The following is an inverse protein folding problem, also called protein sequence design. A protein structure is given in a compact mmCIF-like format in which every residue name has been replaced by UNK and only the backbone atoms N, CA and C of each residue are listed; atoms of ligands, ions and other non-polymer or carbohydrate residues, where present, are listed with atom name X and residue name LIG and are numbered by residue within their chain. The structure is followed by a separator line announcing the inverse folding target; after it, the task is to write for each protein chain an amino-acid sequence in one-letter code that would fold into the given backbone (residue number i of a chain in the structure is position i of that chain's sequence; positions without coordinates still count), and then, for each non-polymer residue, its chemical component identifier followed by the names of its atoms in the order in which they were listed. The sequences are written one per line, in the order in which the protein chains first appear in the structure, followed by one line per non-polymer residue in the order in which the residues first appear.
data_IF_813947992107
#
_entry.id   IF_813947992107
#
_cell.length_a   1.000
_cell.length_b   1.000
_cell.length_c   1.000
_cell.angle_alpha   90.00
_cell.angle_beta   90.00
_cell.angle_gamma   90.00
#
_symmetry.space_group_name_H-M   'P 1'
#
loop_
_entity.id
_entity.type
_entity.pdbx_description
1 polymer ?
#
# COMPACT_ATOMS: atom_id res chain seq x y z
N UNK A 1 -26.47 -19.54 -21.52
CA UNK A 1 -25.64 -18.89 -20.57
C UNK A 1 -26.79 -18.47 -19.04
N UNK A 2 -25.69 -19.28 -18.07
CA UNK A 2 -26.48 -19.49 -16.93
C UNK A 2 -26.68 -18.03 -16.24
N UNK A 3 -27.92 -17.19 -16.26
CA UNK A 3 -28.33 -15.76 -15.65
C UNK A 3 -27.42 -16.06 -14.92
N UNK A 4 -26.79 -14.66 -14.55
CA UNK A 4 -26.07 -14.01 -13.38
C UNK A 4 -26.70 -14.03 -11.96
N UNK A 5 -26.76 -14.94 -11.54
CA UNK A 5 -28.17 -15.02 -10.09
C UNK A 5 -27.05 -13.76 -8.83
N UNK A 6 -27.88 -12.38 -8.67
CA UNK A 6 -27.68 -11.84 -7.49
C UNK A 6 -26.84 -12.58 -6.21
N UNK A 7 -27.53 -13.62 -5.83
CA UNK A 7 -27.13 -14.54 -5.14
C UNK A 7 -25.58 -14.80 -4.95
N UNK A 8 -25.13 -14.77 -6.29
CA UNK A 8 -23.45 -15.39 -6.46
C UNK A 8 -22.75 -14.27 -6.74
N UNK A 9 -23.26 -13.05 -6.98
CA UNK A 9 -22.58 -12.02 -8.01
C UNK A 9 -22.46 -10.88 -6.37
N UNK A 10 -23.69 -10.77 -5.82
CA UNK A 10 -23.48 -10.09 -4.76
C UNK A 10 -22.39 -10.23 -3.93
N UNK A 11 -21.67 -11.40 -3.24
CA UNK A 11 -20.29 -11.56 -2.13
C UNK A 11 -19.63 -11.24 -2.92
N UNK A 12 -19.19 -11.76 -4.54
CA UNK A 12 -17.89 -11.31 -5.11
C UNK A 12 -17.50 -9.91 -5.11
N UNK A 13 -18.97 -8.98 -5.77
CA UNK A 13 -18.99 -7.49 -5.77
C UNK A 13 -18.74 -7.00 -4.14
N UNK A 14 -19.00 -7.29 -3.37
CA UNK A 14 -18.60 -6.57 -2.06
C UNK A 14 -17.36 -6.85 -1.80
N UNK A 15 -16.46 -8.07 -1.65
CA UNK A 15 -15.12 -8.80 -1.69
C UNK A 15 -14.57 -7.70 -2.77
N UNK A 16 -15.07 -7.54 -3.76
CA UNK A 16 -14.33 -7.00 -4.83
C UNK A 16 -14.17 -4.96 -3.98
N UNK A 17 -15.61 -4.73 -3.76
CA UNK A 17 -15.46 -3.54 -2.98
C UNK A 17 -14.71 -3.30 -2.14
N UNK A 18 -14.70 -4.36 -0.95
CA UNK A 18 -13.83 -3.96 0.08
C UNK A 18 -12.19 -4.10 -0.39
N UNK A 19 -11.91 -4.83 -1.48
CA UNK A 19 -10.47 -4.43 -2.14
C UNK A 19 -10.06 -2.79 -2.60
N UNK A 20 -11.22 -2.50 -3.04
CA UNK A 20 -11.17 -0.80 -3.63
C UNK A 20 -11.06 -0.08 -2.28
N UNK A 21 -11.92 -0.23 -1.14
CA UNK A 21 -11.53 -0.14 -0.12
C UNK A 21 -10.28 0.32 0.64
N UNK A 22 -9.61 -1.03 0.63
CA UNK A 22 -8.02 -0.85 1.26
C UNK A 22 -7.03 -0.07 0.29
N UNK A 23 -7.52 -0.44 -1.14
CA UNK A 23 -6.22 0.37 -2.00
C UNK A 23 -6.24 1.86 -1.89
N UNK A 24 -7.96 2.43 -1.95
CA UNK A 24 -8.28 3.63 -1.48
C UNK A 24 -7.77 4.43 -0.49
N UNK A 25 -7.60 3.56 0.90
CA UNK A 25 -7.77 4.00 2.29
C UNK A 25 -6.05 3.91 2.83
N UNK A 26 -5.31 3.21 1.64
CA UNK A 26 -4.01 2.76 2.15
C UNK A 26 -3.24 4.53 1.29
N UNK A 27 -3.70 4.29 0.12
CA UNK A 27 -3.43 5.76 -0.39
C UNK A 27 -3.65 7.16 0.27
N UNK A 28 -5.28 7.09 0.69
CA UNK A 28 -5.36 8.79 1.33
C UNK A 28 -4.33 8.57 2.64
N UNK A 29 -4.25 7.48 3.34
CA UNK A 29 -3.24 7.66 4.05
C UNK A 29 -1.72 8.08 4.08
N UNK A 30 -1.17 7.94 2.64
CA UNK A 30 -0.05 8.23 1.95
C UNK A 30 -0.14 10.03 1.72
N UNK A 31 -1.07 10.18 1.34
CA UNK A 31 -1.79 11.34 0.79
C UNK A 31 -2.00 12.47 1.70
N UNK A 32 -2.07 12.13 2.98
CA UNK A 32 -2.48 12.99 4.18
C UNK A 32 -1.02 13.39 4.60
N UNK A 33 -0.27 12.85 4.40
CA UNK A 33 1.33 13.53 4.62
C UNK A 33 1.46 14.90 4.69
N UNK A 34 1.13 15.09 3.11
CA UNK A 34 1.32 16.80 2.84
C UNK A 34 0.74 17.64 4.06
N UNK A 35 -1.14 17.51 4.08
CA UNK A 35 -1.66 17.89 4.75
C UNK A 35 -1.53 18.11 6.77
N UNK A 36 -0.90 17.11 7.08
CA UNK A 36 -0.74 16.71 8.45
C UNK A 36 0.46 17.46 9.19
N UNK A 37 1.56 17.24 7.51
CA UNK A 37 3.16 18.14 7.67
C UNK A 37 2.66 19.65 8.09
N UNK A 38 1.72 19.91 7.54
CA UNK A 38 1.08 21.66 7.93
C UNK A 38 0.06 21.57 9.30
N UNK A 39 -0.61 20.73 9.15
CA UNK A 39 -1.46 20.38 10.67
C UNK A 39 -0.84 20.44 11.82
N UNK A 40 0.44 19.79 11.59
CA UNK A 40 0.70 18.78 13.16
C UNK A 40 2.37 19.44 13.38
N UNK A 41 2.95 19.32 11.84
CA UNK A 41 4.01 19.67 11.96
C UNK A 41 4.67 21.28 11.45
N UNK A 42 3.79 22.28 11.92
CA UNK A 42 3.91 23.62 11.57
C UNK A 42 5.50 24.05 12.26
N UNK A 43 5.68 23.96 13.50
CA UNK A 43 6.49 24.23 14.70
C UNK A 43 7.60 23.36 14.84
N UNK A 44 7.67 22.59 13.91
CA UNK A 44 8.67 21.64 13.29
C UNK A 44 9.81 21.89 12.77
N UNK A 45 11.29 22.07 12.67
CA UNK A 45 12.13 22.56 12.30
C UNK A 45 12.95 21.23 11.26
N UNK A 46 13.69 21.06 12.46
CA UNK A 46 14.71 19.58 12.52
C UNK A 46 14.21 18.70 11.88
N UNK A 47 13.29 18.21 12.37
CA UNK A 47 12.90 16.78 11.95
C UNK A 47 11.22 16.57 11.27
N UNK A 48 11.34 17.75 10.26
CA UNK A 48 9.81 18.15 9.76
C UNK A 48 9.35 16.53 9.22
N UNK A 49 10.44 16.56 7.80
CA UNK A 49 10.24 15.26 6.72
C UNK A 49 10.15 14.50 7.28
N UNK A 50 11.34 14.23 8.26
CA UNK A 50 10.90 12.53 9.46
C UNK A 50 9.94 12.14 9.79
N UNK A 51 9.38 13.13 10.43
CA UNK A 51 7.94 12.93 11.25
C UNK A 51 6.91 13.15 10.59
N UNK A 52 6.90 13.16 9.07
CA UNK A 52 5.72 13.44 7.92
C UNK A 52 6.44 11.88 7.55
N UNK A 53 7.27 11.45 7.25
CA UNK A 53 7.19 10.52 6.22
C UNK A 53 7.15 9.20 7.61
N UNK A 54 7.08 9.16 8.78
CA UNK A 54 6.53 8.32 9.47
C UNK A 54 5.55 7.69 9.67
N UNK A 55 4.98 8.89 8.94
CA UNK A 55 2.65 7.76 8.66
C UNK A 55 2.99 6.91 8.32
N UNK A 56 3.73 6.38 6.63
CA UNK A 56 4.09 5.62 5.70
C UNK A 56 4.71 4.24 7.07
N UNK A 57 5.51 4.98 8.19
CA UNK A 57 6.66 3.51 8.66
C UNK A 57 5.48 3.04 9.66
N UNK A 58 4.25 3.75 10.30
CA UNK A 58 3.63 3.33 11.27
C UNK A 58 2.68 2.24 10.74
N UNK A 59 2.07 3.08 9.26
CA UNK A 59 0.95 2.16 8.55
C UNK A 59 2.08 0.70 7.94
N UNK A 60 3.11 0.54 7.30
CA UNK A 60 3.70 -0.72 7.04
C UNK A 60 4.01 -1.50 7.98
N UNK A 61 4.28 -1.21 9.62
CA UNK A 61 4.60 -1.49 10.40
C UNK A 61 3.20 -2.39 11.21
N UNK A 62 2.23 -2.45 10.43
CA UNK A 62 0.88 -3.06 10.74
C UNK A 62 1.17 -3.95 9.71
N UNK A 63 1.39 -4.33 8.63
CA UNK A 63 1.69 -5.03 7.79
C UNK A 63 2.61 -6.12 8.49
N UNK A 64 3.47 -5.83 8.89
CA UNK A 64 5.13 -6.85 9.14
C UNK A 64 4.37 -7.22 10.44
N UNK A 65 3.55 -7.01 11.39
CA UNK A 65 3.37 -7.58 12.49
C UNK A 65 2.06 -8.30 12.61
N UNK A 66 1.32 -8.09 11.54
CA UNK A 66 0.27 -9.02 11.97
C UNK A 66 -0.36 -9.73 10.43
N UNK A 67 0.34 -9.55 9.23
CA UNK A 67 0.22 -10.50 8.16
C UNK A 67 0.46 -11.95 8.69
N UNK A 68 1.46 -12.46 9.42
CA UNK A 68 1.81 -14.12 9.95
C UNK A 68 0.75 -14.06 10.92
N UNK A 69 0.38 -13.54 11.81
CA UNK A 69 -0.62 -14.04 12.57
C UNK A 69 -2.03 -13.77 11.93
N UNK A 70 -2.76 -12.80 11.21
CA UNK A 70 -3.75 -13.23 10.51
C UNK A 70 -3.94 -14.79 9.52
N UNK A 71 -2.76 -15.10 8.83
CA UNK A 71 -2.89 -16.35 8.39
C UNK A 71 -3.09 -17.44 9.37
N UNK A 72 -2.43 -17.58 10.64
CA UNK A 72 -3.30 -18.36 11.50
C UNK A 72 -4.72 -17.65 12.16
N UNK A 73 -4.70 -16.83 12.49
CA UNK A 73 -6.63 -16.44 12.50
C UNK A 73 -7.75 -17.16 11.53
N UNK A 74 -7.37 -17.14 10.48
CA UNK A 74 -8.04 -16.85 9.32
C UNK A 74 -8.09 -18.83 9.37
N UNK A 75 -7.10 -19.63 9.70
CA UNK A 75 -7.07 -21.27 9.76
C UNK A 75 -8.00 -21.68 11.05
N UNK A 76 -8.29 -20.80 12.22
CA UNK A 76 -8.85 -20.91 13.47
C UNK A 76 -10.19 -20.60 13.53
N UNK A 77 -10.15 -19.72 12.49
CA UNK A 77 -12.01 -18.73 12.81
C UNK A 77 -12.40 -18.69 11.14
N UNK A 78 -12.21 -18.91 10.61
CA UNK A 78 -12.03 -18.82 9.15
C UNK A 78 -12.35 -17.55 8.68
N UNK A 79 -12.78 -17.84 6.84
CA UNK A 79 -12.43 -16.70 6.17
C UNK A 79 -13.42 -15.04 6.74
N UNK A 80 -14.92 -15.76 6.92
CA UNK A 80 -15.85 -14.78 7.08
C UNK A 80 -15.57 -13.61 8.45
N UNK A 81 -15.19 -14.57 9.37
CA UNK A 81 -15.14 -14.12 10.72
C UNK A 81 -14.21 -13.16 10.71
N UNK A 82 -12.87 -13.82 9.74
CA UNK A 82 -11.56 -13.27 9.77
C UNK A 82 -11.69 -12.05 9.02
N UNK A 83 -12.37 -11.87 7.79
CA UNK A 83 -12.99 -10.23 6.92
C UNK A 83 -13.73 -9.44 7.93
N UNK A 84 -14.35 -10.21 8.99
CA UNK A 84 -15.41 -9.20 9.99
C UNK A 84 -14.31 -7.96 11.06
N UNK A 85 -13.77 -9.01 11.69
CA UNK A 85 -12.48 -8.64 12.38
C UNK A 85 -11.46 -7.59 11.74
N UNK A 86 -10.95 -7.85 10.61
CA UNK A 86 -10.23 -7.09 9.87
C UNK A 86 -10.72 -5.77 9.41
N UNK A 87 -12.47 -5.52 9.17
CA UNK A 87 -13.11 -3.92 9.25
C UNK A 87 -13.47 -3.90 9.87
N UNK A 88 -13.32 -4.05 11.54
CA UNK A 88 -13.47 -3.79 12.65
C UNK A 88 -12.33 -3.16 13.24
N UNK A 89 -10.94 -3.42 12.92
CA UNK A 89 -9.46 -2.50 13.35
C UNK A 89 -9.50 -1.56 12.09
N UNK A 90 -10.04 -1.93 10.67
CA UNK A 90 -10.37 -0.20 9.79
C UNK A 90 -11.25 0.23 10.96
N UNK A 91 -12.24 -0.03 11.08
CA UNK A 91 -12.80 1.12 12.03
C UNK A 91 -12.33 1.93 13.27
N UNK A 92 -11.72 1.30 13.67
CA UNK A 92 -10.50 1.41 15.23
C UNK A 92 -9.48 2.60 14.27
N UNK A 93 -8.93 2.39 13.37
CA UNK A 93 -8.13 3.20 13.30
C UNK A 93 -8.85 4.13 12.46
N UNK A 94 -9.91 4.62 11.98
CA UNK A 94 -10.62 5.35 11.32
C UNK A 94 -11.08 6.56 12.65
N UNK A 95 -11.26 5.79 13.87
CA UNK A 95 -11.54 6.57 15.02
C UNK A 95 -10.50 7.20 15.78
N UNK A 96 -9.26 6.35 15.73
CA UNK A 96 -7.71 7.08 16.00
C UNK A 96 -7.97 8.16 14.95
N UNK A 97 -8.03 8.62 13.63
CA UNK A 97 -7.87 9.40 13.22
C UNK A 97 -8.73 10.59 12.84
N UNK A 98 -10.10 10.66 13.91
CA UNK A 98 -11.27 11.78 13.97
C UNK A 98 -10.88 11.88 15.00
N UNK A 99 -10.08 11.11 16.03
CA UNK A 99 -9.66 11.16 17.65
C UNK A 99 -8.70 12.31 17.60
N UNK A 100 -7.73 12.00 16.54
CA UNK A 100 -5.88 12.99 16.27
C UNK A 100 -6.47 14.69 16.31
N UNK A 101 -8.29 14.64 15.54
CA UNK A 101 -8.38 15.58 14.80
C UNK A 101 -8.86 16.59 16.03
N UNK A 102 -9.78 15.55 17.14
CA UNK A 102 -10.19 16.44 18.37
C UNK A 102 -8.92 17.07 18.94
N UNK A 103 -7.73 15.72 18.99
CA UNK A 103 -6.72 16.28 19.89
C UNK A 103 -5.81 17.70 19.71
N UNK A 104 -6.05 17.75 18.02
CA UNK A 104 -5.28 18.95 17.96
C UNK A 104 -6.01 20.10 18.35
N UNK A 105 -7.58 20.23 17.80
CA UNK A 105 -8.20 21.28 18.51
C UNK A 105 -8.22 21.73 19.92
N UNK A 106 -8.75 20.36 20.40
CA UNK A 106 -8.89 20.96 22.02
C UNK A 106 -7.81 20.83 23.18
N UNK A 107 -6.46 20.34 22.73
CA UNK A 107 -5.25 20.18 23.28
C UNK A 107 -4.29 20.09 22.90
N UNK A 108 -4.22 21.41 21.99
CA UNK A 108 -2.90 21.51 21.02
C UNK A 108 -1.74 21.55 21.77
N UNK A 109 -1.62 22.66 22.97
CA UNK A 109 -0.21 22.62 23.72
C UNK A 109 0.19 21.10 24.51
N UNK A 110 -0.45 19.97 24.27
CA UNK A 110 0.01 18.99 24.90
C UNK A 110 0.52 18.07 23.55
N UNK A 111 1.90 17.41 24.36
CA UNK A 111 2.94 16.94 22.88
C UNK A 111 4.19 16.48 23.83
N UNK A 112 5.31 16.36 23.00
CA UNK A 112 6.42 15.67 23.49
C UNK A 112 7.86 16.69 22.64
N UNK A 113 8.68 16.99 23.20
CA UNK A 113 9.33 17.80 22.54
C UNK A 113 10.65 16.34 21.67
N UNK A 114 10.91 16.44 20.37
CA UNK A 114 12.00 15.41 20.02
C UNK A 114 12.95 16.18 19.34
N UNK A 115 14.12 16.11 19.73
CA UNK A 115 14.93 16.59 18.98
C UNK A 115 14.99 18.27 19.32
N UNK A 116 13.86 18.99 19.93
CA UNK A 116 14.29 20.12 20.06
C UNK A 116 12.73 20.93 19.61
N UNK A 117 12.11 20.30 18.41
CA UNK A 117 10.92 20.16 17.77
C UNK A 117 9.50 19.91 18.31
N UNK A 118 8.79 20.79 18.61
CA UNK A 118 7.30 20.58 19.44
C UNK A 118 6.33 19.30 18.54
N UNK A 119 6.16 18.39 18.72
CA UNK A 119 4.89 17.71 18.41
C UNK A 119 4.42 17.36 19.17
N UNK A 120 2.86 17.55 18.59
CA UNK A 120 1.56 17.58 19.41
C UNK A 120 1.06 15.93 19.92
N UNK A 121 0.48 16.36 20.87
CA UNK A 121 -0.37 14.50 21.14
C UNK A 121 -1.06 14.07 19.61
N UNK A 122 -1.95 15.35 19.33
CA UNK A 122 -2.72 14.39 18.52
C UNK A 122 -1.99 13.85 16.95
N UNK A 123 -0.39 14.00 16.80
CA UNK A 123 0.08 13.42 15.63
C UNK A 123 0.53 12.03 15.94
N UNK A 124 0.52 11.81 17.44
CA UNK A 124 1.07 10.33 17.86
C UNK A 124 -0.60 9.36 18.08
N UNK A 125 -1.31 10.52 18.11
CA UNK A 125 -2.60 9.13 18.01
C UNK A 125 -3.23 9.21 16.59
N UNK A 126 -2.70 10.33 15.58
CA UNK A 126 -2.57 10.22 14.16
C UNK A 126 -2.17 8.90 13.79
N UNK A 127 -0.89 8.58 13.74
CA UNK A 127 -0.06 7.37 13.93
C UNK A 127 -0.33 6.18 14.35
N UNK A 128 -1.05 5.94 15.57
CA UNK A 128 -1.88 4.88 16.13
C UNK A 128 -3.06 4.73 15.16
N UNK A 129 -3.79 5.47 14.84
CA UNK A 129 -4.70 5.39 13.89
C UNK A 129 -4.15 4.74 12.30
N UNK A 130 -2.81 5.30 11.79
CA UNK A 130 -1.96 4.90 10.60
C UNK A 130 -1.32 3.20 10.90
N UNK A 131 -1.26 2.61 11.95
CA UNK A 131 -0.92 1.25 12.19
C UNK A 131 -1.80 0.21 12.29
N UNK A 132 -2.88 0.59 13.22
CA UNK A 132 -4.29 0.08 12.99
C UNK A 132 -4.84 0.26 11.22
N UNK A 133 -5.00 0.96 10.40
CA UNK A 133 -5.08 1.23 9.40
C UNK A 133 -4.28 -0.09 8.34
N UNK A 134 -3.05 0.11 8.70
CA UNK A 134 -2.30 -0.87 7.81
C UNK A 134 -2.58 -2.17 8.57
N UNK A 135 -2.23 -2.66 9.64
CA UNK A 135 -2.71 -3.75 10.39
C UNK A 135 -4.33 -4.24 9.71
N UNK A 136 -5.30 -3.91 9.40
CA UNK A 136 -6.70 -3.76 9.15
C UNK A 136 -6.62 -3.89 7.46
N UNK A 137 -5.82 -3.31 6.76
CA UNK A 137 -5.26 -3.72 5.05
C UNK A 137 -4.51 -4.77 5.10
N UNK A 138 -3.47 -4.78 6.03
CA UNK A 138 -2.65 -6.38 5.40
C UNK A 138 -3.64 -7.40 5.59
N UNK A 139 -4.24 -7.80 6.93
CA UNK A 139 -5.56 -8.70 7.26
C UNK A 139 -6.61 -9.03 6.51
N UNK A 140 -7.25 -7.44 5.71
CA UNK A 140 -7.71 -8.10 4.66
C UNK A 140 -7.13 -8.38 3.29
N UNK A 141 -6.19 -8.02 3.19
CA UNK A 141 -5.03 -8.56 1.55
C UNK A 141 -5.29 -10.38 1.92
N UNK A 142 -4.93 -10.96 3.31
CA UNK A 142 -4.30 -12.03 3.60
C UNK A 142 -5.83 -12.71 3.51
N UNK A 143 -7.08 -12.29 3.49
CA UNK A 143 -8.23 -13.26 3.53
C UNK A 143 -8.91 -12.88 1.80
N UNK A 144 -8.46 -11.39 1.15
CA UNK A 144 -9.34 -11.41 0.33
C UNK A 144 -9.06 -12.19 -0.88
N UNK A 145 -7.95 -12.23 -1.41
CA UNK A 145 -7.00 -12.50 -2.19
C UNK A 145 -7.25 -13.76 -2.40
N UNK A 146 -6.87 -15.01 -1.54
CA UNK A 146 -7.00 -16.44 -1.72
C UNK A 146 -8.82 -16.97 -2.07
N UNK A 147 -9.20 -16.15 -1.37
CA UNK A 147 -11.04 -15.81 -0.94
C UNK A 147 -11.53 -15.47 -2.62
N UNK A 148 -11.22 -14.38 -3.38
CA UNK A 148 -11.45 -13.90 -4.44
C UNK A 148 -10.88 -15.29 -5.72
N UNK A 149 -9.87 -15.64 -5.33
CA UNK A 149 -9.03 -16.57 -6.35
C UNK A 149 -9.70 -17.84 -6.86
N UNK A 150 -10.54 -18.46 -5.41
CA UNK A 150 -11.76 -19.22 -5.07
C UNK A 150 -12.68 -19.50 -5.20
N UNK A 151 -13.17 -18.32 -5.75
CA UNK A 151 -14.73 -18.16 -5.21
C UNK A 151 -15.28 -19.04 -6.40
N UNK A 152 -16.53 -19.24 -6.04
CA UNK A 152 -17.56 -19.68 -7.55
C UNK A 152 -18.34 -19.30 -8.15
N UNK A 153 -17.63 -18.25 -8.69
CA UNK A 153 -18.45 -17.46 -9.75
C UNK A 153 -18.07 -18.09 -11.44
N UNK A 154 -19.05 -18.36 -11.56
CA UNK A 154 -19.61 -19.40 -13.02
C UNK A 154 -18.89 -18.41 -14.66
N UNK A 155 -18.51 -19.02 -14.64
CA UNK A 155 -18.04 -18.95 -16.29
C UNK A 155 -16.49 -17.89 -16.21
N UNK A 156 -16.18 -17.70 -14.87
CA UNK A 156 -14.75 -16.99 -14.65
C UNK A 156 -13.65 -17.83 -14.49
N UNK A 157 -12.75 -17.72 -14.78
CA UNK A 157 -11.45 -17.81 -13.90
C UNK A 157 -10.85 -17.39 -12.90
N UNK A 158 -9.99 -17.91 -12.21
CA UNK A 158 -9.71 -17.80 -10.72
C UNK A 158 -8.66 -16.44 -11.12
N UNK A 159 -7.88 -16.31 -12.73
CA UNK A 159 -7.00 -14.66 -12.92
C UNK A 159 -7.56 -14.14 -13.18
N UNK A 160 -9.12 -14.32 -13.91
CA UNK A 160 -9.69 -13.19 -14.56
C UNK A 160 -10.49 -12.20 -13.12
N UNK A 161 -10.59 -12.91 -12.11
CA UNK A 161 -11.45 -12.66 -10.83
C UNK A 161 -10.63 -11.65 -10.12
N UNK A 162 -9.38 -12.25 -10.14
CA UNK A 162 -8.23 -11.87 -9.17
C UNK A 162 -7.83 -10.02 -10.56
N UNK A 163 -7.89 -10.39 -11.58
CA UNK A 163 -7.36 -9.39 -12.31
C UNK A 163 -8.28 -7.74 -12.33
N UNK A 164 -9.61 -8.22 -12.20
CA UNK A 164 -10.83 -7.82 -12.15
C UNK A 164 -10.94 -6.51 -10.84
N UNK A 165 -10.56 -7.22 -9.59
CA UNK A 165 -10.28 -7.29 -8.27
C UNK A 165 -9.26 -6.06 -8.16
N UNK A 166 -8.06 -6.36 -8.61
CA UNK A 166 -6.91 -5.67 -9.11
C UNK A 166 -6.88 -4.16 -9.43
N UNK A 167 -7.86 -4.13 -10.73
CA UNK A 167 -7.95 -3.42 -11.46
C UNK A 167 -8.93 -2.33 -10.51
N UNK A 168 -10.17 -2.30 -9.74
CA UNK A 168 -11.17 -1.90 -9.01
C UNK A 168 -9.97 -1.65 -7.95
N UNK A 169 -9.01 -2.18 -7.02
CA UNK A 169 -8.43 -1.39 -6.07
C UNK A 169 -7.74 -0.75 -6.63
N UNK A 170 -6.69 -0.53 -7.89
CA UNK A 170 -6.06 0.11 -8.66
C UNK A 170 -6.81 1.79 -8.71
N UNK A 171 -7.77 1.33 -9.37
CA UNK A 171 -9.36 2.40 -9.17
C UNK A 171 -9.30 2.97 -7.71
N UNK A 172 -9.42 2.66 -7.08
CA UNK A 172 -8.94 3.22 -5.67
C UNK A 172 -7.89 4.44 -5.17
N UNK A 173 -6.75 3.37 -5.81
CA UNK A 173 -5.32 4.25 -5.23
C UNK A 173 -5.26 5.30 -6.21
N UNK A 174 -6.01 5.42 -7.71
CA UNK A 174 -5.98 6.52 -8.13
C UNK A 174 -6.76 7.53 -7.94
N UNK A 175 -8.05 7.50 -7.52
CA UNK A 175 -8.67 8.46 -7.16
C UNK A 175 -8.54 9.16 -5.66
N UNK A 176 -7.76 8.39 -5.02
CA UNK A 176 -7.35 9.19 -3.34
C UNK A 176 -6.79 10.31 -3.07
N UNK A 177 -5.73 10.33 -4.38
CA UNK A 177 -5.16 11.52 -4.25
C UNK A 177 -5.46 13.27 -3.98
N UNK A 178 -6.89 12.53 -5.48
CA UNK A 178 -7.99 13.46 -5.71
C UNK A 178 -9.05 13.78 -4.78
N UNK A 179 -9.29 12.69 -4.13
CA UNK A 179 -10.46 12.62 -2.92
C UNK A 179 -9.76 13.83 -1.69
N UNK A 180 -8.62 13.28 -1.57
CA UNK A 180 -7.94 14.21 0.09
C UNK A 180 -7.99 15.72 -0.89
N UNK A 181 -7.42 16.15 -1.92
CA UNK A 181 -7.12 17.39 -1.86
C UNK A 181 -8.66 17.84 -1.89
N UNK A 182 -9.41 17.35 -3.06
CA UNK A 182 -10.59 17.83 -3.94
C UNK A 182 -11.87 17.63 -2.71
N UNK A 183 -12.05 16.91 -2.18
CA UNK A 183 -12.80 16.62 -0.78
C UNK A 183 -12.53 17.13 0.53
N UNK A 184 -11.48 16.20 1.25
CA UNK A 184 -11.15 16.38 2.68
C UNK A 184 -10.70 18.27 2.69
N UNK A 185 -10.27 18.58 1.43
CA UNK A 185 -9.22 20.02 1.85
C UNK A 185 -10.07 20.60 0.86
N UNK A 186 -10.89 20.44 0.38
CA UNK A 186 -11.31 21.33 -0.98
C UNK A 186 -11.62 23.13 -0.62
N UNK A 187 -11.15 23.73 -1.38
CA UNK A 187 -11.11 25.04 -1.27
C UNK A 187 -9.88 25.98 -0.05
N UNK A 188 -9.56 24.64 0.69
CA UNK A 188 -8.60 25.22 1.46
C UNK A 188 -6.70 25.51 1.05
N UNK A 189 -6.06 26.55 1.12
CA UNK A 189 -4.82 26.55 0.80
C UNK A 189 -4.01 25.09 1.41
N UNK A 190 -3.33 24.48 0.84
CA UNK A 190 -2.11 23.26 1.43
C UNK A 190 -1.83 23.68 2.58
N UNK A 191 -1.11 25.68 3.18
CA UNK A 191 -0.57 25.98 3.75
C UNK A 191 -1.30 26.86 4.76
N UNK A 192 -2.45 26.47 4.98
CA UNK A 192 -3.62 26.89 5.78
C UNK A 192 -4.76 25.66 6.35
N UNK A 193 -4.24 24.76 6.40
CA UNK A 193 -4.81 23.23 6.58
C UNK A 193 -4.72 22.88 8.31
N UNK A 194 -5.98 22.99 8.82
CA UNK A 194 -6.38 22.30 10.05
C UNK A 194 -6.53 21.09 9.90
N UNK A 195 -6.00 20.57 11.28
CA UNK A 195 -6.65 19.18 12.16
C UNK A 195 -8.06 19.31 12.03
N UNK A 196 -8.67 19.87 12.36
CA UNK A 196 -10.13 19.81 12.10
C UNK A 196 -11.01 19.39 11.00
N UNK A 197 -10.50 20.20 9.54
CA UNK A 197 -10.99 19.12 8.44
C UNK A 197 -11.17 18.16 8.51
N UNK A 198 -10.32 17.20 8.86
CA UNK A 198 -10.16 15.97 8.56
C UNK A 198 -11.40 15.09 10.00
N UNK A 199 -11.81 15.71 10.24
CA UNK A 199 -13.15 15.03 11.06
C UNK A 199 -13.96 14.49 10.56
N UNK A 200 -14.71 15.29 9.62
CA UNK A 200 -15.90 15.21 8.87
C UNK A 200 -15.88 13.98 7.69
N UNK A 201 -14.25 14.12 6.96
CA UNK A 201 -14.05 13.21 6.00
C UNK A 201 -14.08 11.90 6.98
N UNK A 202 -13.26 11.67 8.02
CA UNK A 202 -12.84 10.47 9.14
C UNK A 202 -14.22 10.02 9.37
N UNK A 203 -14.82 10.44 9.95
CA UNK A 203 -16.37 10.38 10.30
C UNK A 203 -17.20 9.48 8.84
N UNK A 204 -17.37 9.96 7.82
CA UNK A 204 -18.14 9.97 6.96
C UNK A 204 -17.18 8.77 6.26
N UNK A 205 -15.67 8.18 6.52
CA UNK A 205 -15.80 6.89 6.07
C UNK A 205 -15.70 5.67 6.86
N UNK A 206 -15.79 6.28 8.55
CA UNK A 206 -16.05 5.03 9.18
C UNK A 206 -17.73 4.78 9.28
N UNK A 207 -17.99 5.77 8.86
CA UNK A 207 -19.49 5.01 8.91
C UNK A 207 -19.42 4.03 7.48
N UNK A 208 -19.11 4.53 6.14
CA UNK A 208 -18.97 3.52 5.16
C UNK A 208 -18.63 2.08 5.25
N UNK A 209 -17.66 2.34 6.51
CA UNK A 209 -17.08 0.61 6.96
C UNK A 209 -17.99 0.00 7.72
N UNK A 210 -18.65 1.02 8.84
CA UNK A 210 -19.50 0.32 9.82
C UNK A 210 -20.60 -0.03 8.69
N UNK A 211 -21.45 0.34 7.73
CA UNK A 211 -22.06 -0.40 6.37
C UNK A 211 -21.41 -1.42 6.24
N UNK A 212 -20.09 -1.74 5.53
CA UNK A 212 -19.68 -2.23 4.62
C UNK A 212 -19.63 -3.59 5.59
N UNK A 213 -19.39 -3.51 7.21
CA UNK A 213 -18.66 -4.49 8.04
C UNK A 213 -20.38 -5.09 8.71
N UNK A 214 -21.41 -4.13 8.41
CA UNK A 214 -22.81 -4.79 8.71
C UNK A 214 -23.42 -5.61 7.58
N UNK A 215 -23.05 -5.34 6.39
CA UNK A 215 -23.84 -5.78 5.19
C UNK A 215 -22.60 -7.22 5.04
N UNK A 216 -21.04 -7.24 5.32
CA UNK A 216 -20.59 -8.44 5.09
C UNK A 216 -21.08 -9.25 6.41
N UNK A 217 -21.72 -9.43 7.99
CA UNK A 217 -22.61 -9.64 8.71
C UNK A 217 -23.69 -10.09 8.07
N UNK A 218 -24.52 -9.62 7.35
CA UNK A 218 -25.39 -10.00 7.14
C UNK A 218 -25.93 -11.28 5.65
N UNK A 219 -24.52 -10.95 4.59
CA UNK A 219 -24.45 -11.80 3.28
C UNK A 219 -23.79 -13.11 3.71
N UNK A 220 -24.45 -13.80 2.76
CA UNK A 220 -24.57 -15.03 3.34
C UNK A 220 -22.80 -15.36 2.20
N UNK A 221 -21.39 -15.68 2.78
CA UNK A 221 -20.28 -16.24 1.91
C UNK A 221 -20.39 -17.27 1.77
N UNK A 222 -19.96 -17.76 0.81
CA UNK A 222 -20.11 -18.97 0.59
C UNK A 222 -18.57 -19.84 1.09
N UNK A 223 -19.05 -20.86 2.09
CA UNK A 223 -17.74 -21.52 2.65
C UNK A 223 -16.97 -22.56 1.46
N UNK A 224 -15.48 -22.09 1.43
CA UNK A 224 -14.39 -22.22 0.66
C UNK A 224 -13.73 -23.52 1.16
N UNK A 225 -14.17 -24.84 1.21
CA UNK A 225 -13.71 -25.78 1.74
C UNK A 225 -12.36 -26.29 1.44
N UNK A 226 -12.06 -26.27 0.16
CA UNK A 226 -10.60 -26.38 -0.05
C UNK A 226 -9.52 -25.75 0.30
N UNK A 227 -9.89 -24.34 1.02
CA UNK A 227 -8.42 -23.55 1.56
C UNK A 227 -8.55 -23.99 2.95
N UNK A 228 -9.06 -24.70 4.21
CA UNK A 228 -8.78 -25.23 5.05
C UNK A 228 -7.93 -26.23 4.33
N UNK A 229 -7.37 -27.22 3.84
CA UNK A 229 -6.52 -27.90 3.92
C UNK A 229 -5.32 -26.93 3.52
N UNK A 230 -5.26 -26.34 2.37
CA UNK A 230 -4.16 -25.51 1.61
C UNK A 230 -3.47 -24.23 2.85
N UNK A 231 -4.25 -23.94 3.99
CA UNK A 231 -4.26 -23.03 5.20
C UNK A 231 -3.69 -23.87 6.28
N UNK A 232 -4.23 -25.09 6.58
CA UNK A 232 -4.06 -26.32 7.54
C UNK A 232 -2.55 -26.93 7.18
N UNK A 233 -2.33 -26.79 5.87
CA UNK A 233 -0.66 -27.33 5.52
C UNK A 233 0.12 -26.70 5.76
N UNK A 234 0.02 -25.22 5.54
CA UNK A 234 0.86 -24.38 6.21
C UNK A 234 0.93 -23.51 7.60
N UNK A 235 0.26 -24.46 8.26
CA UNK A 235 0.12 -23.76 10.04
C UNK A 235 0.88 -25.66 10.50
N UNK A 236 0.01 -26.79 10.06
CA UNK A 236 0.38 -28.42 9.80
C UNK A 236 2.09 -28.51 9.72
N UNK A 237 2.43 -27.84 9.29
CA UNK A 237 4.37 -28.11 8.64
C UNK A 237 4.94 -27.19 9.51
N UNK A 238 4.68 -27.19 10.97
CA UNK A 238 5.57 -26.92 12.01
C UNK A 238 5.16 -28.06 12.32
N UNK A 239 5.05 -29.39 12.50
CA UNK A 239 5.58 -30.70 12.76
C UNK A 239 6.76 -31.18 11.46
N UNK A 240 7.77 -30.76 11.36
CA UNK A 240 8.74 -31.39 10.91
C UNK A 240 8.31 -33.05 10.24
N UNK A 241 8.15 -32.91 8.97
CA UNK A 241 9.32 -33.29 8.04
C UNK A 241 10.39 -32.28 7.61
N UNK A 242 11.45 -33.44 7.59
CA UNK A 242 12.88 -33.17 7.24
C UNK A 242 12.81 -32.42 6.08
N UNK A 243 12.39 -31.30 5.69
CA UNK A 243 12.29 -30.63 4.34
C UNK A 243 12.74 -29.28 4.36
N UNK A 244 13.60 -29.10 3.36
CA UNK A 244 14.51 -28.06 3.16
C UNK A 244 13.87 -26.79 3.05
N UNK A 245 14.49 -25.94 4.13
CA UNK A 245 13.96 -24.34 4.64
C UNK A 245 13.68 -23.55 3.44
N UNK A 246 12.38 -22.93 3.32
CA UNK A 246 12.16 -22.26 2.04
C UNK A 246 13.63 -21.18 1.87
N UNK A 247 13.94 -20.60 3.04
CA UNK A 247 15.73 -19.90 2.37
C UNK A 247 16.03 -20.61 1.92
N UNK A 248 16.48 -21.65 2.06
CA UNK A 248 17.34 -22.44 0.39
C UNK A 248 17.00 -21.71 -0.69
N UNK A 249 15.51 -21.61 -0.90
CA UNK A 249 15.87 -21.39 -2.28
C UNK A 249 16.24 -20.12 -2.62
N UNK A 250 17.29 -20.02 -3.98
CA UNK A 250 18.17 -18.78 -4.22
C UNK A 250 16.88 -17.36 -4.47
N UNK A 251 16.26 -17.81 -5.87
CA UNK A 251 15.42 -16.50 -6.26
C UNK A 251 14.29 -16.64 -5.31
N UNK A 252 13.98 -17.27 -4.33
CA UNK A 252 12.73 -16.56 -3.23
C UNK A 252 13.59 -15.62 -2.40
N UNK A 253 15.15 -16.11 -1.70
CA UNK A 253 15.63 -15.35 -0.79
C UNK A 253 16.10 -13.64 -1.04
N UNK A 254 16.40 -13.57 -2.88
CA UNK A 254 16.64 -12.56 -3.53
C UNK A 254 15.33 -11.91 -3.94
N UNK A 255 14.25 -12.63 -4.08
CA UNK A 255 12.80 -12.29 -4.62
C UNK A 255 12.61 -11.63 -3.25
N UNK A 256 12.60 -12.08 -1.95
CA UNK A 256 11.98 -11.15 -0.87
C UNK A 256 12.98 -10.06 -0.66
N UNK A 257 14.53 -10.34 -0.88
CA UNK A 257 15.12 -8.70 -1.00
C UNK A 257 14.63 -8.03 -1.69
N UNK A 258 14.14 -8.18 -3.17
CA UNK A 258 14.15 -7.48 -4.98
C UNK A 258 12.63 -6.53 -3.87
N UNK A 259 11.44 -7.07 -3.07
CA UNK A 259 10.47 -6.76 -3.45
C UNK A 259 10.63 -5.95 -2.22
N UNK A 260 11.70 -5.79 -1.45
CA UNK A 260 11.48 -4.99 0.13
C UNK A 260 11.94 -3.58 -0.60
N UNK A 261 12.99 -3.35 -1.53
CA UNK A 261 13.21 -2.47 -2.29
C UNK A 261 12.59 -2.16 -3.24
N UNK A 262 11.36 -2.86 -3.68
CA UNK A 262 10.50 -2.43 -4.92
C UNK A 262 9.05 -1.69 -4.20
N UNK A 263 8.76 -1.87 -3.01
CA UNK A 263 7.96 -1.51 -2.48
C UNK A 263 8.29 -0.14 -1.04
N UNK A 264 9.64 -0.24 -1.06
CA UNK A 264 10.43 1.38 -0.68
C UNK A 264 9.89 1.94 -1.75
N UNK A 265 10.49 2.34 -2.93
CA UNK A 265 10.47 2.86 -4.08
C UNK A 265 9.43 3.63 -4.56
N UNK A 266 8.22 1.96 -4.57
CA UNK A 266 7.04 2.50 -4.79
C UNK A 266 6.18 3.51 -4.06
N UNK A 267 6.50 3.14 -2.85
CA UNK A 267 5.72 4.11 -1.47
C UNK A 267 6.84 5.00 -1.17
N UNK A 268 7.52 5.63 -1.49
CA UNK A 268 8.33 6.92 -1.58
C UNK A 268 7.86 7.90 -2.45
N UNK A 269 7.50 7.03 -4.33
CA UNK A 269 7.49 7.77 -4.85
C UNK A 269 5.90 8.20 -5.44
N UNK A 270 5.22 7.06 -4.82
CA UNK A 270 3.75 7.54 -4.65
C UNK A 270 3.27 8.82 -3.42
N UNK A 271 4.18 8.66 -2.68
CA UNK A 271 3.39 9.51 -0.95
C UNK A 271 4.68 10.97 -1.20
N UNK A 272 5.94 10.57 -1.33
CA UNK A 272 6.77 11.98 -1.16
C UNK A 272 6.31 12.44 -2.43
N UNK A 273 6.61 12.00 -3.39
CA UNK A 273 6.64 12.98 -4.78
C UNK A 273 5.24 14.42 -4.26
N UNK A 274 4.48 14.09 -3.58
CA UNK A 274 3.60 15.47 -2.95
C UNK A 274 4.19 16.23 -2.12
N UNK A 275 5.27 15.51 -1.45
CA UNK A 275 6.00 16.40 -0.23
C UNK A 275 6.86 17.71 -0.61
N UNK A 276 7.63 16.99 -2.02
CA UNK A 276 8.48 18.14 -3.00
C UNK A 276 8.08 18.86 -3.97
N UNK A 277 6.46 18.66 -4.22
CA UNK A 277 5.57 19.41 -4.99
C UNK A 277 4.95 20.41 -4.25
N UNK A 278 5.07 20.05 -2.95
CA UNK A 278 4.47 20.96 -1.85
C UNK A 278 5.37 21.85 -1.59
N UNK A 279 6.65 21.51 -1.35
CA UNK A 279 8.28 22.61 -1.51
C UNK A 279 8.56 23.34 -2.60
N UNK A 280 8.64 22.74 -3.98
CA UNK A 280 8.47 23.93 -5.45
C UNK A 280 7.53 24.57 -5.86
N UNK A 281 5.83 24.30 -4.93
CA UNK A 281 4.70 24.90 -4.86
C UNK A 281 5.06 26.30 -4.27
N UNK A 282 5.10 26.78 -3.32
CA UNK A 282 5.72 27.58 -2.29
C UNK A 282 5.97 29.17 -3.10
N UNK A 283 5.30 29.08 -4.50
CA UNK A 283 5.70 30.36 -5.18
C UNK A 283 4.80 30.06 -7.10
N UNK A 284 4.44 28.94 -6.87
CA UNK A 284 4.25 28.87 -8.62
C UNK A 284 3.02 27.35 -8.73
N UNK A 285 1.71 27.97 -9.29
CA UNK A 285 0.45 27.36 -9.57
C UNK A 285 0.72 26.01 -10.28
N UNK A 286 1.31 25.86 -11.07
CA UNK A 286 1.23 25.10 -12.15
C UNK A 286 1.53 24.05 -11.90
N UNK A 287 2.14 23.37 -10.51
CA UNK A 287 2.17 22.05 -9.92
C UNK A 287 1.00 21.68 -8.99
N UNK A 288 0.47 20.53 -9.49
CA UNK A 288 -0.88 20.02 -8.42
C UNK A 288 0.20 18.90 -7.85
N UNK A 289 0.00 19.08 -6.29
CA UNK A 289 0.52 17.57 -6.03
C UNK A 289 -0.45 16.61 -6.09
N UNK A 290 -1.59 16.71 -5.78
CA UNK A 290 -2.55 16.06 -6.39
C UNK A 290 -2.28 15.22 -7.38
N UNK A 291 -2.08 15.74 -8.53
CA UNK A 291 -2.63 15.61 -9.85
C UNK A 291 -1.14 14.72 -10.19
N UNK A 292 0.28 15.05 -9.47
CA UNK A 292 1.30 14.09 -9.45
C UNK A 292 1.34 12.98 -9.09
N UNK A 293 0.41 12.91 -8.00
CA UNK A 293 0.27 11.36 -7.15
C UNK A 293 -0.67 10.97 -7.84
N UNK A 294 -1.74 11.57 -8.50
CA UNK A 294 -2.83 10.74 -9.23
C UNK A 294 -2.10 10.42 -10.61
N UNK A 295 -1.31 10.80 -11.43
CA UNK A 295 -0.80 10.10 -12.25
C UNK A 295 0.13 9.06 -12.03
N UNK A 296 0.68 9.12 -10.84
CA UNK A 296 1.64 7.91 -10.84
C UNK A 296 0.87 6.71 -10.11
N UNK A 297 0.32 6.87 -9.73
CA UNK A 297 -0.97 5.81 -8.98
C UNK A 297 -2.17 5.22 -10.17
N UNK A 298 -2.21 6.23 -11.01
CA UNK A 298 -2.88 5.32 -12.09
C UNK A 298 -2.49 5.17 -13.90
N UNK A 299 -0.87 5.87 -13.38
CA UNK A 299 0.23 4.82 -13.75
C UNK A 299 0.02 3.44 -13.67
N UNK A 300 -0.16 2.71 -12.59
CA UNK A 300 -0.73 1.53 -11.89
C UNK A 300 -1.42 1.22 -12.84
N UNK A 301 -2.61 1.40 -13.15
CA UNK A 301 -4.31 1.13 -13.36
C UNK A 301 -3.54 0.64 -15.10
N UNK A 302 -3.44 1.86 -15.79
CA UNK A 302 -3.02 2.24 -17.37
C UNK A 302 -1.72 0.85 -17.75
N UNK A 303 -0.64 0.33 -16.59
CA UNK A 303 0.16 -0.33 -17.31
C UNK A 303 -0.53 -2.12 -16.73
N UNK A 304 -1.05 -1.93 -15.84
CA UNK A 304 -1.58 -2.82 -15.46
C UNK A 304 -2.98 -3.78 -16.62
N UNK A 305 -3.60 -2.84 -17.20
CA UNK A 305 -3.98 -3.13 -18.31
C UNK A 305 -3.59 -3.43 -19.56
N UNK A 306 -2.59 -2.69 -20.01
CA UNK A 306 -1.52 -2.78 -20.84
C UNK A 306 -1.08 -4.15 -21.04
N UNK A 307 -0.35 -4.54 -19.61
CA UNK A 307 -0.28 -5.78 -19.30
C UNK A 307 -0.82 -7.00 -19.64
N UNK A 308 -2.44 -6.68 -19.20
CA UNK A 308 -3.23 -7.73 -19.26
C UNK A 308 -2.86 -8.33 -20.89
N UNK A 309 -3.04 -7.12 -21.47
CA UNK A 309 -3.37 -7.47 -23.06
C UNK A 309 -2.30 -7.92 -24.00
N UNK A 310 -1.27 -8.18 -23.28
CA UNK A 310 0.15 -8.38 -24.07
C UNK A 310 0.25 -10.13 -23.91
N UNK A 311 -0.18 -11.18 -24.83
CA UNK A 311 -0.21 -12.31 -24.73
C UNK A 311 1.31 -12.63 -24.76
N UNK A 312 1.69 -14.11 -23.91
CA UNK A 312 3.16 -14.51 -24.07
C UNK A 312 4.47 -13.77 -23.75
N UNK A 313 4.30 -12.86 -22.53
CA UNK A 313 5.19 -11.80 -22.21
C UNK A 313 5.94 -12.69 -21.02
N UNK A 314 7.06 -13.22 -21.10
CA UNK A 314 7.66 -13.75 -19.67
C UNK A 314 7.97 -12.85 -18.82
N UNK A 315 8.06 -13.16 -17.45
CA UNK A 315 8.22 -11.59 -16.25
C UNK A 315 9.49 -11.52 -16.39
N UNK A 316 10.48 -12.28 -16.89
CA UNK A 316 12.12 -11.70 -16.71
C UNK A 316 12.73 -10.47 -17.88
N UNK A 317 12.13 -10.22 -19.18
CA UNK A 317 12.13 -9.54 -20.17
C UNK A 317 11.22 -7.98 -19.84
N UNK A 318 10.26 -8.89 -19.28
CA UNK A 318 9.11 -7.61 -18.60
C UNK A 318 9.44 -6.81 -17.45
N UNK A 319 10.12 -7.45 -16.76
CA UNK A 319 10.73 -6.40 -15.34
C UNK A 319 11.93 -5.93 -15.63
N UNK A 320 12.71 -6.62 -16.79
CA UNK A 320 14.03 -5.97 -16.99
C UNK A 320 13.74 -4.36 -18.17
N UNK A 321 13.12 -4.72 -18.32
CA UNK A 321 12.67 -3.31 -19.74
C UNK A 321 11.63 -2.22 -18.95
N UNK A 322 10.76 -2.41 -17.94
CA UNK A 322 10.01 -1.74 -16.88
C UNK A 322 11.30 -1.24 -16.09
N UNK A 323 11.87 -1.67 -15.78
CA UNK A 323 13.14 -1.63 -14.74
C UNK A 323 13.79 -0.27 -15.20
N UNK A 324 14.52 -0.82 -16.95
CA UNK A 324 15.08 0.36 -17.30
C UNK A 324 14.50 1.71 -17.67
N UNK A 325 13.39 1.35 -17.89
CA UNK A 325 12.65 2.92 -18.10
C UNK A 325 12.10 3.78 -16.85
N UNK A 326 11.99 3.16 -15.95
CA UNK A 326 12.03 3.48 -14.68
C UNK A 326 13.41 4.19 -13.98
N UNK A 327 14.55 3.73 -14.50
CA UNK A 327 15.73 4.03 -13.72
C UNK A 327 15.75 5.37 -14.82
N UNK A 328 15.82 5.13 -16.24
CA UNK A 328 15.99 6.49 -17.05
C UNK A 328 14.57 7.48 -16.85
N UNK A 329 13.87 7.39 -16.46
CA UNK A 329 12.95 8.53 -16.10
C UNK A 329 13.63 9.45 -15.10
N UNK A 330 13.09 8.50 -13.76
CA UNK A 330 14.24 9.03 -12.64
C UNK A 330 15.27 9.44 -12.91
N UNK A 331 16.17 9.22 -13.63
CA UNK A 331 17.46 10.15 -13.89
C UNK A 331 17.26 11.43 -14.54
N UNK A 332 16.47 11.36 -15.57
CA UNK A 332 15.77 12.57 -16.05
C UNK A 332 15.41 13.51 -14.64
N UNK A 333 14.32 13.00 -14.03
CA UNK A 333 13.72 13.92 -13.22
C UNK A 333 14.59 13.85 -12.66
N UNK A 334 15.49 13.44 -11.87
CA UNK A 334 16.32 14.23 -11.26
C UNK A 334 17.76 15.52 -11.95
N UNK A 335 17.74 15.10 -13.18
CA UNK A 335 18.20 16.15 -14.19
C UNK A 335 17.97 17.56 -14.57
N UNK A 336 16.52 17.51 -14.40
CA UNK A 336 15.62 18.16 -15.10
C UNK A 336 14.95 18.91 -14.14
N UNK A 337 14.63 18.48 -12.71
CA UNK A 337 13.64 18.59 -11.45
C UNK A 337 12.33 18.72 -11.92
N UNK A 338 11.76 17.65 -12.95
CA UNK A 338 10.82 18.10 -13.34
C UNK A 338 9.95 16.47 -12.90
N UNK A 339 8.93 16.53 -12.18
CA UNK A 339 8.39 15.61 -11.42
C UNK A 339 7.34 15.31 -12.23
N UNK A 340 6.80 15.25 -13.29
CA UNK A 340 5.83 14.89 -14.00
C UNK A 340 6.86 13.69 -14.63
N UNK A 341 8.12 13.99 -15.01
CA UNK A 341 8.50 12.11 -15.49
C UNK A 341 8.45 11.35 -14.27
N UNK A 342 9.08 11.58 -12.94
CA UNK A 342 9.12 10.96 -11.54
C UNK A 342 7.71 10.32 -11.45
N UNK A 343 5.94 11.06 -11.66
CA UNK A 343 5.43 10.32 -11.89
C UNK A 343 4.57 9.85 -12.83
N UNK A 344 5.29 9.80 -13.81
CA UNK A 344 5.08 8.92 -15.20
C UNK A 344 5.90 7.55 -15.37
N UNK A 345 6.89 7.50 -14.05
CA UNK A 345 7.51 6.40 -13.17
C UNK A 345 6.47 4.78 -12.98
N UNK A 346 5.08 5.96 -12.56
CA UNK A 346 4.24 4.81 -11.69
C UNK A 346 3.63 3.61 -13.06
N UNK A 347 3.86 4.19 -14.26
CA UNK A 347 3.46 3.19 -15.17
C UNK A 347 4.64 1.78 -15.82
N UNK A 348 5.70 2.15 -15.05
CA UNK A 348 7.02 1.06 -15.46
C UNK A 348 6.57 0.16 -13.80
N UNK A 349 5.96 1.28 -13.20
CA UNK A 349 6.15 0.14 -11.54
C UNK A 349 5.09 -0.53 -11.53
N UNK A 350 3.83 -0.76 -12.03
CA UNK A 350 2.98 -0.84 -12.37
C UNK A 350 2.80 -2.44 -12.51
N UNK A 351 3.49 -3.40 -12.77
CA UNK A 351 3.46 -4.74 -13.67
C UNK A 351 4.99 -5.27 -12.07
N UNK A 352 6.08 -4.30 -11.95
CA UNK A 352 7.34 -5.15 -11.33
C UNK A 352 6.73 -5.62 -10.38
N UNK A 353 5.72 -6.02 -9.40
CA UNK A 353 5.30 -6.74 -8.35
C UNK A 353 4.98 -8.12 -8.84
N UNK A 354 4.11 -8.18 -9.94
CA UNK A 354 4.18 -9.57 -10.51
C UNK A 354 5.16 -10.07 -11.21
N UNK A 355 5.83 -9.50 -11.37
CA UNK A 355 7.13 -10.19 -12.53
C UNK A 355 8.37 -10.47 -11.29
N UNK A 356 7.97 -9.63 -9.94
CA UNK A 356 9.06 -10.26 -9.07
C UNK A 356 8.57 -11.55 -8.15
N UNK A 357 7.56 -11.18 -7.99
CA UNK A 357 6.78 -12.33 -7.51
C UNK A 357 7.02 -13.82 -8.23
N UNK A 358 6.45 -13.75 -9.36
CA UNK A 358 6.39 -14.78 -10.34
C UNK A 358 7.51 -15.60 -10.18
N UNK A 359 8.88 -14.30 -10.62
CA UNK A 359 10.29 -14.82 -10.54
C UNK A 359 10.62 -15.11 -9.41
N UNK A 360 10.20 -15.39 -8.27
CA UNK A 360 10.36 -15.79 -6.96
C UNK A 360 9.86 -16.69 -6.27
N UNK A 361 8.68 -17.20 -6.73
CA UNK A 361 7.93 -18.84 -6.58
C UNK A 361 8.22 -19.44 -7.42
N UNK A 362 9.11 -19.31 -8.69
CA UNK A 362 9.15 -19.95 -9.96
C UNK A 362 9.57 -21.16 -9.45
N UNK A 363 9.37 -22.45 -9.74
CA UNK A 363 9.80 -23.73 -9.60
C UNK A 363 10.01 -24.46 -7.91
N UNK A 364 9.18 -23.76 -7.21
CA UNK A 364 9.02 -23.89 -5.79
C UNK A 364 8.05 -25.26 -5.25
N UNK A 365 6.94 -25.38 -6.19
CA UNK A 365 6.14 -26.69 -5.95
C UNK A 365 5.53 -26.53 -5.15
N UNK A 366 5.44 -27.40 -3.81
CA UNK A 366 4.82 -27.23 -2.58
C UNK A 366 5.24 -26.36 -1.05
N UNK A 367 6.65 -26.26 -1.74
CA UNK A 367 6.52 -24.63 -0.73
C UNK A 367 5.95 -23.31 -1.34
N UNK A 368 5.50 -22.93 -2.41
CA UNK A 368 4.87 -21.47 -3.03
C UNK A 368 4.19 -21.21 -1.97
N UNK A 369 3.02 -22.21 -1.30
CA UNK A 369 2.51 -21.31 -0.61
C UNK A 369 2.82 -20.52 0.83
N UNK A 370 4.19 -21.31 1.32
CA UNK A 370 4.70 -20.96 2.72
C UNK A 370 5.60 -19.66 2.02
N UNK A 371 6.30 -20.02 1.04
CA UNK A 371 7.11 -18.91 -0.27
C UNK A 371 6.50 -17.43 -0.37
N UNK A 372 5.23 -17.50 -0.42
CA UNK A 372 4.28 -16.74 -0.54
C UNK A 372 4.12 -15.88 0.85
N UNK A 373 3.91 -16.39 1.92
CA UNK A 373 3.99 -15.81 3.21
C UNK A 373 5.07 -14.90 3.41
N UNK A 374 6.69 -15.99 3.23
CA UNK A 374 7.78 -14.99 3.28
C UNK A 374 7.88 -13.66 2.44
N UNK A 375 7.28 -13.71 1.10
CA UNK A 375 7.39 -12.94 0.54
C UNK A 375 7.09 -11.41 0.49
N UNK A 376 5.44 -11.64 1.36
CA UNK A 376 4.92 -10.54 1.98
C UNK A 376 5.57 -9.80 3.05
N UNK A 377 6.55 -10.19 3.84
CA UNK A 377 7.29 -9.51 4.61
C UNK A 377 8.11 -8.62 4.26
N UNK A 378 8.54 -8.63 2.96
CA UNK A 378 9.36 -7.84 2.03
C UNK A 378 8.30 -6.26 1.96
N UNK A 379 7.42 -6.31 1.93
CA UNK A 379 6.50 -4.91 1.97
C UNK A 379 6.69 -3.93 2.72
N UNK A 380 7.22 -4.41 3.78
CA UNK A 380 7.71 -3.13 5.20
C UNK A 380 9.06 -2.38 4.43
N UNK A 381 9.64 -2.49 3.14
CA UNK A 381 10.48 -1.66 2.51
C UNK A 381 9.60 -0.50 2.80
N UNK A 382 8.18 -0.66 2.27
CA UNK A 382 7.30 0.67 2.38
C UNK A 382 7.43 1.79 3.85
N UNK A 383 8.26 0.94 4.84
CA UNK A 383 8.10 1.43 5.83
C UNK A 383 9.28 2.44 5.76
N UNK A 384 10.47 1.79 6.08
CA UNK A 384 11.68 2.12 6.04
C UNK A 384 12.18 3.24 5.11
N UNK A 385 12.22 2.83 3.46
CA UNK A 385 12.60 4.16 2.43
C UNK A 385 12.22 5.29 2.44
N UNK A 386 10.77 5.68 2.49
CA UNK A 386 10.05 6.73 2.62
C UNK A 386 10.56 7.91 3.71
N UNK A 387 10.57 6.84 5.30
CA UNK A 387 11.45 7.44 6.62
C UNK A 387 12.57 7.93 6.15
N UNK A 388 13.67 7.19 5.57
CA UNK A 388 14.80 7.02 5.08
C UNK A 388 15.34 8.61 3.93
N UNK A 389 14.44 8.53 3.22
CA UNK A 389 14.17 9.90 2.39
C UNK A 389 14.01 10.87 3.09
N UNK A 390 12.86 10.90 4.11
CA UNK A 390 12.27 12.29 5.21
C UNK A 390 13.72 12.50 5.90
N UNK A 391 14.42 11.69 6.24
CA UNK A 391 15.80 12.00 6.99
C UNK A 391 16.76 12.77 6.26
N UNK A 392 17.00 12.47 5.25
CA UNK A 392 17.56 12.49 4.36
C UNK A 392 17.14 14.19 4.18
N UNK A 393 16.45 14.46 3.45
CA UNK A 393 15.91 15.86 3.16
C UNK A 393 15.97 16.61 4.41
N UNK A 394 15.31 16.27 6.07
CA UNK A 394 16.02 17.16 6.80
C UNK A 394 17.11 17.54 7.08
N UNK A 395 18.28 16.33 6.45
CA UNK A 395 19.56 16.55 6.73
C UNK A 395 20.61 17.70 5.47
N UNK A 396 20.37 17.27 4.38
CA UNK A 396 20.26 17.95 2.81
C UNK A 396 19.56 19.40 2.77
N UNK A 397 18.70 19.52 3.00
CA UNK A 397 17.91 20.21 2.83
C UNK A 397 16.54 20.46 1.07
N UNK A 398 16.78 19.63 0.79
CA UNK A 398 15.97 18.99 -0.41
C UNK A 398 15.69 17.86 -0.60
N UNK A 399 14.65 17.74 -1.52
CA UNK A 399 13.97 16.27 -1.84
C UNK A 399 14.11 15.64 -3.21
N UNK A 400 15.47 16.88 -4.23
CA UNK A 400 15.95 16.73 -5.43
C UNK A 400 16.86 15.44 -5.10
N UNK A 401 17.85 15.58 -4.46
CA UNK A 401 18.74 14.62 -4.28
C UNK A 401 18.48 13.15 -3.18
N UNK A 402 17.14 13.22 -2.84
CA UNK A 402 17.11 12.03 -2.26
C UNK A 402 15.89 11.03 -2.66
N UNK A 403 16.06 11.55 -4.24
CA UNK A 403 15.46 10.29 -5.27
C UNK A 403 16.54 9.40 -5.46
N UNK A 404 17.77 9.58 -5.15
CA UNK A 404 19.13 8.75 -5.55
C UNK A 404 18.44 7.57 -4.42
N UNK A 405 17.94 7.55 -3.24
CA UNK A 405 17.73 6.35 -2.59
C UNK A 405 16.86 5.75 -3.60
N UNK A 406 15.36 6.19 -4.27
CA UNK A 406 14.36 5.86 -4.64
C UNK A 406 15.73 4.66 -5.88
N UNK A 407 16.50 5.35 -6.87
CA UNK A 407 17.23 5.18 -7.91
C UNK A 407 17.85 3.58 -7.18
N UNK A 408 18.66 4.10 -6.22
CA UNK A 408 19.16 2.63 -5.97
C UNK A 408 18.47 1.34 -5.97
N UNK A 409 17.08 1.37 -5.45
CA UNK A 409 16.12 0.35 -5.07
C UNK A 409 16.12 0.34 -6.67
N UNK A 410 15.78 0.97 -7.99
CA UNK A 410 15.42 0.68 -8.91
C UNK A 410 16.93 -0.15 -9.37
N UNK A 411 18.11 -0.14 -9.04
CA UNK A 411 19.46 -0.87 -9.51
C UNK A 411 19.21 -2.31 -8.68
N UNK A 412 18.92 -3.02 -7.82
CA UNK A 412 18.72 -3.89 -6.97
C UNK A 412 17.22 -4.83 -7.82
N UNK A 413 16.39 -3.89 -8.06
CA UNK A 413 15.48 -4.77 -8.64
C UNK A 413 16.16 -4.98 -10.15
N UNK A 414 16.64 -4.03 -10.96
CA UNK A 414 17.25 -4.48 -11.91
C UNK A 414 18.48 -5.35 -12.27
N UNK A 415 19.23 -5.83 -10.81
CA UNK A 415 19.98 -6.93 -10.44
C UNK A 415 19.42 -8.06 -10.34
N UNK A 416 18.39 -7.78 -9.82
CA UNK A 416 17.25 -9.23 -9.24
C UNK A 416 16.81 -9.83 -10.78
N UNK A 417 16.48 -9.04 -11.81
CA UNK A 417 15.88 -9.65 -13.12
C UNK A 417 17.40 -9.72 -14.13
N UNK A 418 18.45 -9.04 -13.64
CA UNK A 418 19.93 -10.16 -14.57
C UNK A 418 19.92 -11.41 -13.94
N UNK A 419 20.69 -11.51 -12.46
CA UNK A 419 21.19 -12.60 -12.09
C UNK A 419 20.67 -12.99 -10.65
N UNK A 420 19.60 -12.13 -9.47
CA UNK A 420 19.38 -12.97 -8.96
C UNK A 420 18.12 -13.71 -8.96
N UNK A 421 17.39 -13.91 -9.65
CA UNK A 421 16.19 -14.22 -10.01
C UNK A 421 16.42 -16.28 -10.35
N UNK A 422 18.04 -16.88 -10.44
CA UNK A 422 18.67 -18.27 -11.35
C UNK A 422 18.51 -18.58 -9.80
N UNK A 423 17.37 -19.69 -9.97
CA UNK A 423 17.60 -21.18 -9.12
C UNK A 423 18.90 -21.82 -8.14
#
# INVERSE_FOLDING_TARGET
MKAFSLKTAGPFLLLTFIYFIVGFLTTVNGQCQGPLKVAFLSDAVTMRNSLTTFISFAFFLGYLINSSRTGRMLNLIGYKRTLIRSLVVMIEGLVFYTASAFCAEYVPYQGVVVNGDFVPFGYFVFLMGSFLMGTSAAMLQVVINPYIAAYPLPGTSAVQRMNFTCAVNSFGTTIAPLFVTGIMFAGVPLDSVTASQLTLPFILMTVCIVVTTITTRRLALPDIEGTRSASADSAASDSVKEGKSVWSFRNLKYGVITIFFYVGTEVSIGNNINLHAMELTSGNAALSPALLATIYWGGFLIGRMVSASMKNVKPRPMLLTVTLGAIVLMIAAMLTENLWLLAAVGLFHSVMWSCIFTLAVDGLGEYTSRASGVFMMGVFGGAVFPVLQGILVDWIGSWQFTWTVSLVCEFVILWYGLRGYRK
#
